data_IF_584068052719
#
_entry.id   IF_584068052719
#
_cell.length_a   1.000
_cell.length_b   1.000
_cell.length_c   1.000
_cell.angle_alpha   90.00
_cell.angle_beta   90.00
_cell.angle_gamma   90.00
#
_symmetry.space_group_name_H-M   'P 1'
#
loop_
_entity.id
_entity.type
_entity.pdbx_description
1 polymer ?
#
# COMPACT_ATOMS: atom_id res chain seq x y z
N UNK A 1 -6.77 27.77 -12.79
CA UNK A 1 -5.19 27.98 -13.20
C UNK A 1 -4.89 27.13 -14.25
N UNK A 2 -4.43 27.40 -15.57
CA UNK A 2 -4.26 25.92 -16.35
C UNK A 2 -2.87 26.52 -17.16
N UNK A 3 -1.87 26.03 -16.53
CA UNK A 3 -0.54 26.16 -17.01
C UNK A 3 0.05 25.13 -18.00
N UNK A 4 -0.31 25.34 -19.50
CA UNK A 4 -0.27 25.40 -20.39
C UNK A 4 1.74 25.17 -20.13
N UNK A 5 2.32 24.32 -20.31
CA UNK A 5 4.22 24.32 -20.64
C UNK A 5 4.43 23.72 -21.85
N UNK A 6 4.53 24.82 -22.76
CA UNK A 6 5.43 24.02 -23.72
C UNK A 6 6.71 23.78 -23.62
N UNK A 7 7.43 22.94 -24.21
CA UNK A 7 8.82 23.01 -24.54
C UNK A 7 9.80 22.04 -24.04
N UNK A 8 10.44 21.21 -25.14
CA UNK A 8 12.09 21.02 -25.38
C UNK A 8 12.48 19.69 -25.26
N UNK A 9 13.44 19.13 -26.29
CA UNK A 9 13.59 18.28 -26.47
C UNK A 9 15.22 18.05 -25.65
N UNK A 10 15.01 18.34 -24.46
CA UNK A 10 16.40 17.81 -23.28
C UNK A 10 15.47 16.90 -22.68
N UNK A 11 16.38 15.64 -22.75
CA UNK A 11 15.74 14.08 -22.42
C UNK A 11 15.80 14.30 -20.80
N UNK A 12 13.92 14.88 -20.25
CA UNK A 12 13.45 15.08 -18.72
C UNK A 12 13.69 13.67 -18.50
N UNK A 13 14.60 13.29 -17.52
CA UNK A 13 15.42 12.32 -17.05
C UNK A 13 13.55 11.74 -16.02
N UNK A 14 13.02 10.69 -16.49
CA UNK A 14 11.51 10.87 -15.57
C UNK A 14 12.33 9.42 -14.18
N UNK A 15 11.96 9.78 -13.45
CA UNK A 15 12.72 9.39 -12.44
C UNK A 15 11.28 9.31 -11.38
N UNK A 16 11.59 7.79 -10.59
CA UNK A 16 10.38 7.68 -9.53
C UNK A 16 10.38 8.45 -8.69
N UNK A 17 9.38 8.86 -7.99
CA UNK A 17 9.48 9.83 -6.62
C UNK A 17 9.57 9.24 -5.28
N UNK A 18 9.57 7.61 -5.49
CA UNK A 18 9.76 7.01 -4.16
C UNK A 18 11.45 6.38 -3.87
N UNK A 19 12.14 5.35 -5.43
CA UNK A 19 13.33 5.23 -4.95
C UNK A 19 14.58 6.10 -5.60
N UNK A 20 13.66 7.48 -6.39
CA UNK A 20 14.77 8.51 -7.35
C UNK A 20 14.91 7.45 -7.99
N UNK A 21 14.78 6.02 -8.64
CA UNK A 21 15.79 5.43 -9.91
C UNK A 21 14.78 5.58 -11.25
N UNK A 22 15.82 6.25 -12.30
CA UNK A 22 15.14 6.85 -13.48
C UNK A 22 14.64 5.64 -14.47
N UNK A 23 14.11 5.92 -15.53
CA UNK A 23 13.52 5.12 -16.51
C UNK A 23 14.35 4.30 -17.02
N UNK A 24 15.67 4.43 -16.62
CA UNK A 24 16.73 3.14 -17.44
C UNK A 24 16.99 2.40 -16.73
N UNK A 25 16.92 2.63 -15.08
CA UNK A 25 17.05 1.65 -14.13
C UNK A 25 15.74 0.49 -13.95
N UNK A 26 14.67 1.02 -14.45
CA UNK A 26 13.94 0.14 -14.03
C UNK A 26 12.69 -0.56 -14.99
N UNK A 27 12.56 -0.97 -15.35
CA UNK A 27 11.77 -2.53 -15.92
C UNK A 27 10.41 -1.68 -16.66
N UNK A 28 9.66 -1.01 -15.82
CA UNK A 28 8.77 -0.38 -16.04
C UNK A 28 8.27 0.82 -15.39
N UNK A 29 8.05 1.79 -15.68
CA UNK A 29 8.16 3.12 -14.63
C UNK A 29 6.92 3.89 -15.57
N UNK A 30 5.72 4.18 -14.40
CA UNK A 30 4.17 4.14 -14.53
C UNK A 30 4.26 5.80 -14.40
N UNK A 31 3.82 6.64 -15.49
CA UNK A 31 3.61 8.37 -15.20
C UNK A 31 2.18 8.52 -14.98
N UNK A 32 1.92 9.26 -14.26
CA UNK A 32 0.48 9.89 -13.54
C UNK A 32 0.65 11.38 -13.56
N UNK A 33 -0.42 12.10 -13.42
CA UNK A 33 -0.27 13.54 -14.02
C UNK A 33 0.48 14.48 -12.74
N UNK A 34 0.85 14.12 -12.11
CA UNK A 34 1.77 14.75 -10.81
C UNK A 34 2.75 13.61 -9.99
N UNK A 35 2.96 12.49 -10.00
CA UNK A 35 3.87 11.49 -9.61
C UNK A 35 4.09 10.14 -10.54
N UNK A 36 5.54 9.70 -10.31
CA UNK A 36 6.01 8.57 -10.87
C UNK A 36 6.40 7.29 -10.15
N UNK A 37 5.97 6.32 -10.92
CA UNK A 37 6.35 4.81 -9.94
C UNK A 37 6.99 3.98 -10.52
N UNK A 38 7.31 3.21 -10.67
CA UNK A 38 8.61 2.10 -10.95
C UNK A 38 8.01 0.49 -10.11
N UNK A 39 8.08 -0.31 -11.17
CA UNK A 39 7.28 -1.66 -10.71
C UNK A 39 7.75 -2.51 -9.49
N UNK A 40 9.30 -2.24 -9.20
CA UNK A 40 9.55 -2.44 -7.64
C UNK A 40 8.63 -1.99 -6.59
N UNK A 41 8.51 -0.43 -6.83
CA UNK A 41 7.79 0.66 -5.60
C UNK A 41 6.55 -0.44 -5.56
N UNK A 42 5.89 -0.46 -6.87
CA UNK A 42 4.54 -1.06 -6.20
C UNK A 42 4.08 -2.19 -6.45
N UNK A 43 5.60 -3.34 -6.03
CA UNK A 43 5.70 -4.90 -5.64
C UNK A 43 5.92 -4.47 -3.62
N UNK A 44 6.62 -3.80 -3.82
CA UNK A 44 6.77 -3.20 -2.04
C UNK A 44 6.15 -2.56 -1.61
N UNK A 45 5.13 -1.49 -2.10
CA UNK A 45 3.87 -1.29 -1.86
C UNK A 45 3.02 -2.25 -1.53
N UNK A 46 2.58 -3.31 -2.30
CA UNK A 46 1.84 -4.41 -2.37
C UNK A 46 1.77 -5.19 -0.94
N UNK A 47 3.11 -5.33 -0.64
CA UNK A 47 3.74 -6.33 0.01
C UNK A 47 4.03 -5.48 1.57
N UNK A 48 3.85 -4.30 1.87
CA UNK A 48 3.64 -3.67 2.91
C UNK A 48 2.56 -3.91 3.23
N UNK A 49 1.50 -3.44 2.10
CA UNK A 49 -0.07 -3.37 2.45
C UNK A 49 -0.73 -4.92 2.65
N UNK A 50 -0.28 -5.79 2.04
CA UNK A 50 -1.14 -7.16 2.28
C UNK A 50 0.08 -7.38 3.69
N UNK A 51 0.86 -7.35 4.36
CA UNK A 51 0.97 -7.36 5.29
C UNK A 51 0.00 -6.71 6.48
N UNK A 52 -0.37 -5.33 6.32
CA UNK A 52 -1.07 -4.99 7.31
C UNK A 52 -2.11 -5.49 6.93
N UNK A 53 -2.97 -6.25 5.96
CA UNK A 53 -3.80 -6.75 6.01
C UNK A 53 -4.00 -8.06 6.86
N UNK A 54 -2.56 -8.48 6.74
CA UNK A 54 -2.59 -10.05 7.39
C UNK A 54 -2.89 -9.97 8.90
N UNK A 55 -2.53 -8.60 9.25
CA UNK A 55 -2.74 -8.06 10.86
C UNK A 55 -4.13 -7.92 11.37
N UNK A 56 -5.02 -7.25 9.98
CA UNK A 56 -6.69 -7.60 9.71
C UNK A 56 -7.35 -8.31 9.19
N UNK A 57 -6.94 -9.36 9.85
CA UNK A 57 -8.00 -10.73 9.69
C UNK A 57 -8.66 -10.05 10.95
N UNK A 58 -9.85 -9.46 10.64
CA UNK A 58 -10.95 -9.11 11.79
C UNK A 58 -11.01 -10.85 12.86
N UNK A 59 -11.00 -11.11 13.54
CA UNK A 59 -10.80 -12.14 14.49
C UNK A 59 -12.69 -12.47 14.02
N UNK A 60 -12.84 -13.64 13.28
CA UNK A 60 -14.17 -13.27 13.15
C UNK A 60 -15.29 -13.49 14.23
N UNK A 61 -15.29 -12.37 14.52
CA UNK A 61 -16.13 -11.87 15.98
C UNK A 61 -16.27 -13.07 16.65
N UNK A 62 -15.99 -13.50 17.51
CA UNK A 62 -16.02 -14.58 18.00
C UNK A 62 -17.49 -14.08 19.15
N UNK A 63 -18.83 -14.87 19.22
CA UNK A 63 -19.72 -13.56 20.19
C UNK A 63 -19.43 -13.80 20.79
N UNK A 64 -19.47 -12.42 22.13
CA UNK A 64 -18.65 -12.88 22.97
C UNK A 64 -19.90 -13.56 24.14
N UNK A 65 -18.94 -14.53 24.69
CA UNK A 65 -20.04 -15.39 25.39
C UNK A 65 -21.06 -14.76 26.35
N UNK A 66 -22.05 -15.24 26.33
CA UNK A 66 -23.55 -14.56 27.61
C UNK A 66 -23.22 -14.81 28.93
N UNK A 67 -23.03 -13.33 29.55
CA UNK A 67 -22.81 -13.55 31.24
C UNK A 67 -23.23 -14.60 32.05
N UNK A 68 -24.38 -15.82 31.35
CA UNK A 68 -24.45 -17.40 31.91
C UNK A 68 -23.52 -18.28 31.36
N UNK A 69 -22.82 -18.20 30.83
CA UNK A 69 -21.84 -19.14 30.27
C UNK A 69 -20.22 -18.54 30.61
N UNK A 70 -20.30 -17.67 31.07
CA UNK A 70 -18.69 -17.47 31.74
C UNK A 70 -18.60 -17.82 32.88
N UNK A 71 -20.27 -17.82 33.69
CA UNK A 71 -20.45 -18.09 35.01
C UNK A 71 -20.43 -19.40 35.13
N UNK A 72 -21.10 -19.97 33.94
CA UNK A 72 -21.18 -22.00 34.06
C UNK A 72 -19.42 -22.42 33.97
N UNK A 73 -18.74 -21.41 33.07
CA UNK A 73 -17.01 -21.99 33.40
C UNK A 73 -16.48 -22.06 34.67
N UNK A 74 -16.78 -20.65 35.35
CA UNK A 74 -16.28 -20.54 36.49
C UNK A 74 -16.51 -21.36 37.64
N UNK A 75 -18.01 -21.81 37.78
CA UNK A 75 -18.07 -22.67 38.26
C UNK A 75 -17.96 -24.07 38.44
N UNK A 76 -16.87 -24.55 37.81
CA UNK A 76 -16.71 -25.66 37.86
C UNK A 76 -15.05 -25.53 38.56
N UNK A 77 -14.40 -24.53 38.92
CA UNK A 77 -13.20 -24.67 39.60
C UNK A 77 -13.94 -24.18 41.40
#
# INVERSE_FOLDING_TARGET
MAERRRGNGTTQILQCSFCGKTQREVKKLIAGPTAYICDECVSLCNDIIAEDQGGEAQPARKPMPKPAEIRAFLDQY
#
